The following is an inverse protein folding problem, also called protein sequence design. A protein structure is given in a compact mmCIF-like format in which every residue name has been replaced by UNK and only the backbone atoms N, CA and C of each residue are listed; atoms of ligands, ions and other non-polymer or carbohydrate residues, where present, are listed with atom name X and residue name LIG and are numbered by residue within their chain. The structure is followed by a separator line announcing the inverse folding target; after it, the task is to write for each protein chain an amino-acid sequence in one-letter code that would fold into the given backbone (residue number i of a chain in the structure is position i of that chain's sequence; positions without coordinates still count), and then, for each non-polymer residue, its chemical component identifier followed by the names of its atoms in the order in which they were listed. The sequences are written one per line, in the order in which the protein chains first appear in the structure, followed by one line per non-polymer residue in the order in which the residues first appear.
data_IF_995331981833
#
_entry.id   IF_995331981833
#
_cell.length_a   1.000
_cell.length_b   1.000
_cell.length_c   1.000
_cell.angle_alpha   90.00
_cell.angle_beta   90.00
_cell.angle_gamma   90.00
#
_symmetry.space_group_name_H-M   'P 1'
#
loop_
_entity.id
_entity.type
_entity.pdbx_description
1 polymer ?
#
# COMPACT_ATOMS: atom_id res chain seq x y z
N UNK A 1 -29.03 -15.92 11.07
CA UNK A 1 -29.59 -16.10 9.61
C UNK A 1 -28.44 -16.69 9.21
N UNK A 2 -28.51 -17.83 8.53
CA UNK A 2 -27.93 -17.99 7.08
C UNK A 2 -27.70 -17.48 6.30
N UNK A 3 -26.26 -16.57 6.42
CA UNK A 3 -25.92 -15.90 4.93
C UNK A 3 -25.25 -16.62 3.70
N UNK A 4 -25.09 -16.02 2.61
CA UNK A 4 -24.03 -16.89 1.96
C UNK A 4 -23.05 -15.70 1.51
N UNK A 5 -22.46 -16.01 0.94
CA UNK A 5 -21.05 -15.29 0.53
C UNK A 5 -20.51 -15.68 -0.64
N UNK A 6 -20.92 -14.95 -2.10
CA UNK A 6 -21.24 -16.01 -3.24
C UNK A 6 -21.78 -17.55 -3.11
N UNK A 7 -21.16 -18.38 -3.45
CA UNK A 7 -22.20 -19.47 -3.28
C UNK A 7 -21.62 -20.29 -2.28
N UNK A 8 -21.01 -19.84 -0.72
CA UNK A 8 -20.78 -20.08 0.07
C UNK A 8 -21.52 -20.07 1.25
N UNK A 9 -21.93 -21.14 2.40
CA UNK A 9 -22.61 -20.55 3.57
C UNK A 9 -21.87 -20.14 4.48
N UNK A 10 -22.74 -19.31 5.35
CA UNK A 10 -22.09 -18.80 6.39
C UNK A 10 -22.44 -19.31 7.33
N UNK A 11 -21.02 -19.93 8.20
CA UNK A 11 -21.61 -20.26 9.55
C UNK A 11 -21.08 -19.38 10.78
N UNK A 12 -22.50 -19.23 11.82
CA UNK A 12 -21.78 -18.74 13.03
C UNK A 12 -21.21 -19.57 13.94
N UNK A 13 -20.57 -19.42 14.60
CA UNK A 13 -19.67 -20.20 15.45
C UNK A 13 -19.36 -19.11 16.81
N UNK A 14 -19.31 -19.24 17.95
CA UNK A 14 -18.79 -18.45 19.16
C UNK A 14 -18.69 -16.89 19.12
N UNK A 15 -19.68 -16.38 18.27
CA UNK A 15 -19.94 -15.32 18.16
C UNK A 15 -19.15 -14.55 17.03
N UNK A 16 -18.69 -15.36 15.94
CA UNK A 16 -17.65 -15.19 14.75
C UNK A 16 -18.40 -16.38 14.00
N UNK A 17 -18.59 -15.50 12.31
CA UNK A 17 -19.04 -15.64 10.85
C UNK A 17 -17.89 -16.35 10.62
N UNK A 18 -17.86 -18.19 10.14
CA UNK A 18 -17.42 -18.28 9.05
C UNK A 18 -17.61 -18.98 8.01
N UNK A 19 -16.88 -18.87 6.93
CA UNK A 19 -17.05 -19.71 5.45
C UNK A 19 -16.52 -20.40 5.27
N UNK A 20 -16.10 -21.23 4.50
CA UNK A 20 -15.98 -22.24 3.76
C UNK A 20 -15.86 -21.86 2.35
N UNK A 21 -14.05 -22.03 1.83
CA UNK A 21 -13.35 -21.82 0.37
C UNK A 21 -12.97 -23.27 0.54
N UNK A 22 -13.35 -23.41 -1.20
CA UNK A 22 -12.27 -24.84 -1.87
C UNK A 22 -10.56 -25.08 -1.12
N UNK A 23 -10.51 -26.00 -0.54
CA UNK A 23 -9.04 -26.03 -0.62
C UNK A 23 -8.27 -26.08 -1.59
N UNK A 24 -7.02 -25.26 -1.82
CA UNK A 24 -6.50 -25.04 -3.07
C UNK A 24 -4.78 -25.89 -2.28
N UNK A 25 -4.57 -26.47 -2.86
CA UNK A 25 -2.90 -27.04 -2.57
C UNK A 25 -2.25 -26.11 -3.64
N UNK A 26 -0.92 -25.03 -2.63
CA UNK A 26 0.00 -24.45 -3.34
C UNK A 26 1.02 -25.32 -3.38
N UNK A 27 1.49 -24.66 -4.98
CA UNK A 27 2.68 -25.42 -5.41
C UNK A 27 3.97 -24.39 -5.41
N UNK A 28 5.05 -24.43 -5.28
CA UNK A 28 5.89 -23.81 -5.20
C UNK A 28 6.86 -23.77 -6.72
N UNK A 29 6.50 -21.97 -6.91
CA UNK A 29 6.91 -22.06 -8.34
C UNK A 29 8.51 -22.21 -8.60
N UNK A 30 9.12 -23.09 -9.46
CA UNK A 30 10.05 -23.04 -9.62
C UNK A 30 10.77 -22.71 -11.30
N UNK A 31 9.98 -21.66 -12.15
CA UNK A 31 9.90 -20.89 -13.77
C UNK A 31 9.38 -19.45 -13.40
N UNK A 32 9.40 -18.92 -13.92
CA UNK A 32 9.19 -17.52 -14.26
C UNK A 32 7.97 -17.41 -14.66
N UNK A 33 6.80 -16.51 -14.88
CA UNK A 33 6.32 -15.78 -14.32
C UNK A 33 6.25 -15.90 -12.41
N UNK A 34 7.35 -14.87 -11.77
CA UNK A 34 7.01 -15.24 -10.02
C UNK A 34 5.89 -14.89 -9.55
N UNK A 35 5.43 -15.79 -8.32
CA UNK A 35 4.45 -16.10 -7.39
C UNK A 35 4.10 -14.11 -7.42
N UNK A 36 4.73 -13.13 -7.43
CA UNK A 36 4.09 -11.94 -6.95
C UNK A 36 3.72 -11.29 -8.37
N UNK A 37 4.44 -11.62 -9.68
CA UNK A 37 3.43 -11.24 -11.08
C UNK A 37 2.30 -11.86 -11.25
N UNK A 38 2.23 -12.96 -11.04
CA UNK A 38 1.15 -14.08 -11.49
C UNK A 38 0.11 -13.57 -10.20
N UNK A 39 -0.02 -13.13 -8.78
CA UNK A 39 -0.91 -12.92 -8.06
C UNK A 39 -1.23 -11.04 -8.77
N UNK A 40 -0.09 -10.42 -9.16
CA UNK A 40 -0.36 -9.11 -9.41
C UNK A 40 -1.53 -9.05 -10.84
N UNK A 41 -1.20 -9.91 -11.98
CA UNK A 41 -1.39 -10.35 -13.03
C UNK A 41 -3.45 -10.81 -12.80
N UNK A 42 -3.70 -11.49 -11.87
CA UNK A 42 -5.06 -11.46 -10.95
C UNK A 42 -5.78 -10.80 -10.67
N UNK A 43 -4.75 -9.53 -9.79
CA UNK A 43 -5.35 -8.36 -9.01
C UNK A 43 -5.98 -7.35 -10.02
N UNK A 44 -5.52 -7.27 -11.03
CA UNK A 44 -5.36 -6.55 -12.35
C UNK A 44 -6.56 -6.74 -12.84
N UNK A 45 -6.94 -7.75 -13.52
CA UNK A 45 -8.04 -8.94 -14.13
C UNK A 45 -9.22 -8.30 -13.66
N UNK A 46 -9.43 -8.43 -12.27
CA UNK A 46 -10.29 -8.39 -10.73
C UNK A 46 -10.38 -6.89 -10.88
N UNK A 47 -9.67 -6.05 -11.23
CA UNK A 47 -9.83 -4.59 -10.99
C UNK A 47 -10.62 -4.03 -12.78
N UNK A 48 -10.12 -4.18 -13.48
CA UNK A 48 -10.64 -4.19 -14.70
C UNK A 48 -11.70 -4.82 -14.90
N UNK A 49 -12.36 -6.14 -14.59
CA UNK A 49 -14.09 -6.53 -14.51
C UNK A 49 -14.42 -6.05 -13.54
N UNK A 50 -14.16 -5.27 -12.45
CA UNK A 50 -15.38 -4.38 -11.36
C UNK A 50 -15.01 -2.94 -11.82
N UNK A 51 -14.15 -2.59 -12.54
CA UNK A 51 -14.17 -0.93 -12.87
C UNK A 51 -15.25 -0.27 -13.18
N UNK A 52 -15.26 0.79 -12.02
CA UNK A 52 -16.83 1.50 -12.83
C UNK A 52 -16.35 2.85 -11.92
N UNK A 53 -17.31 4.08 -12.49
CA UNK A 53 -16.97 5.77 -11.99
C UNK A 53 -18.62 5.91 -11.41
N UNK A 54 -17.83 6.61 -10.41
CA UNK A 54 -19.15 7.35 -9.44
C UNK A 54 -18.93 8.95 -9.53
N UNK A 55 -19.95 9.55 -9.92
CA UNK A 55 -20.09 11.30 -9.57
C UNK A 55 -19.96 11.67 -8.36
N UNK A 56 -19.31 12.31 -8.05
CA UNK A 56 -19.21 12.79 -6.82
C UNK A 56 -19.00 14.62 -6.78
N UNK A 57 -19.81 14.75 -5.65
CA UNK A 57 -20.07 16.14 -5.18
C UNK A 57 -18.24 16.56 -5.05
N UNK A 58 -18.50 18.23 -5.59
CA UNK A 58 -16.73 18.61 -5.36
C UNK A 58 -17.04 19.33 -3.83
N UNK A 59 -17.84 19.43 -3.25
CA UNK A 59 -17.97 19.90 -1.38
C UNK A 59 -17.58 18.66 -1.00
N UNK A 60 -17.95 17.39 -1.50
CA UNK A 60 -17.89 16.10 -0.49
C UNK A 60 -16.23 15.86 -0.89
N UNK A 61 -15.95 16.26 -2.16
CA UNK A 61 -14.58 15.96 -2.16
C UNK A 61 -13.53 16.84 -1.47
N UNK A 62 -13.80 18.35 -1.36
CA UNK A 62 -13.01 19.13 -0.48
C UNK A 62 -12.99 18.64 1.02
N UNK A 63 -14.13 18.34 1.39
CA UNK A 63 -14.76 17.78 2.77
C UNK A 63 -13.44 16.32 3.23
N UNK A 64 -13.55 15.67 2.65
CA UNK A 64 -12.58 14.63 2.32
C UNK A 64 -11.18 15.29 2.74
N UNK A 65 -10.96 15.74 1.79
CA UNK A 65 -9.12 16.60 1.16
C UNK A 65 -8.90 17.46 2.72
N UNK A 66 -9.80 17.91 3.35
CA UNK A 66 -9.29 18.50 4.45
C UNK A 66 -9.08 17.44 5.57
N UNK A 67 -10.38 16.58 6.10
CA UNK A 67 -9.91 15.68 6.78
C UNK A 67 -8.84 14.44 6.65
N UNK A 68 -8.25 14.10 5.63
CA UNK A 68 -7.17 13.45 5.12
C UNK A 68 -5.81 14.63 5.69
N UNK A 69 -6.04 15.71 5.14
CA UNK A 69 -4.68 16.75 5.36
C UNK A 69 -4.53 17.47 7.20
N UNK A 70 -6.11 16.81 7.73
CA UNK A 70 -5.90 17.12 9.40
C UNK A 70 -5.13 16.24 9.89
N UNK A 71 -5.32 14.79 9.16
CA UNK A 71 -4.74 13.78 9.94
C UNK A 71 -2.94 13.77 9.60
N UNK A 72 -2.72 13.89 8.63
CA UNK A 72 -1.41 13.72 7.82
C UNK A 72 -0.95 15.06 8.76
N UNK A 73 -1.11 16.40 8.81
CA UNK A 73 -0.30 17.01 9.68
C UNK A 73 -0.54 17.13 11.07
N UNK A 74 -1.59 16.00 11.88
CA UNK A 74 -1.56 15.60 13.29
C UNK A 74 -0.25 13.98 13.19
N UNK A 75 -0.15 14.07 12.01
CA UNK A 75 1.28 12.36 12.19
C UNK A 75 2.26 13.01 11.72
N UNK A 76 2.66 14.22 11.14
CA UNK A 76 3.65 14.82 11.18
C UNK A 76 4.02 16.01 12.19
N UNK A 77 3.23 16.18 12.94
CA UNK A 77 3.61 16.90 14.34
C UNK A 77 3.54 15.47 15.76
N UNK A 78 3.25 14.82 15.41
CA UNK A 78 3.29 13.32 16.02
C UNK A 78 5.01 13.13 16.10
N UNK A 79 5.51 13.01 14.79
CA UNK A 79 6.69 12.91 14.57
C UNK A 79 7.57 13.70 15.36
N UNK A 80 7.44 14.84 14.61
CA UNK A 80 8.19 16.33 14.75
C UNK A 80 8.50 16.14 17.12
N UNK A 81 7.30 16.24 17.55
CA UNK A 81 7.22 16.05 18.82
C UNK A 81 7.99 14.70 19.90
N UNK A 82 7.96 13.31 18.92
CA UNK A 82 8.92 12.19 19.02
C UNK A 82 10.29 12.83 18.69
N UNK A 83 10.80 13.18 17.85
CA UNK A 83 12.08 13.47 17.86
C UNK A 83 12.89 14.45 18.75
N UNK A 84 11.93 15.44 19.32
CA UNK A 84 12.82 16.46 19.93
C UNK A 84 12.69 15.90 21.39
N UNK A 85 11.52 14.99 21.87
CA UNK A 85 11.28 14.59 23.04
C UNK A 85 13.12 13.56 22.90
N UNK A 86 13.33 12.24 21.64
CA UNK A 86 14.21 11.78 21.91
C UNK A 86 15.97 12.59 21.85
N UNK A 87 15.58 13.84 21.13
CA UNK A 87 17.07 14.48 21.28
C UNK A 87 17.34 14.97 22.90
N UNK A 88 16.17 15.15 23.61
CA UNK A 88 16.92 15.37 25.31
C UNK A 88 17.64 14.45 25.94
N UNK A 89 17.66 13.54 25.05
CA UNK A 89 18.16 12.25 26.70
C UNK A 89 19.61 12.14 26.34
N UNK A 90 20.21 12.33 27.29
CA UNK A 90 21.77 12.09 27.36
C UNK A 90 22.38 11.24 26.39
N UNK A 91 21.99 10.03 26.47
CA UNK A 91 22.58 8.99 25.49
C UNK A 91 21.50 8.15 24.66
N UNK A 92 21.79 8.50 23.69
CA UNK A 92 21.06 8.40 22.64
C UNK A 92 20.91 6.14 22.17
N UNK A 93 19.80 5.73 22.21
CA UNK A 93 19.93 4.24 21.99
C UNK A 93 19.86 4.56 20.45
N UNK A 94 20.30 3.30 19.85
CA UNK A 94 20.85 2.78 18.73
C UNK A 94 19.43 2.92 17.82
N UNK A 95 18.62 2.48 18.04
CA UNK A 95 16.82 2.92 17.99
C UNK A 95 16.49 4.33 17.63
N UNK A 96 16.77 5.07 18.31
CA UNK A 96 16.60 7.02 18.52
C UNK A 96 17.66 7.08 17.63
N UNK A 97 18.64 7.24 17.39
CA UNK A 97 19.89 7.56 16.55
C UNK A 97 19.36 7.30 15.00
N UNK A 98 18.65 5.90 14.69
CA UNK A 98 18.26 5.62 13.28
C UNK A 98 17.03 6.81 13.40
N UNK A 99 16.15 6.46 13.55
CA UNK A 99 15.21 7.52 13.50
C UNK A 99 15.50 9.02 13.52
N UNK A 100 16.02 9.30 13.91
CA UNK A 100 16.30 10.40 14.58
C UNK A 100 17.24 10.86 12.85
N UNK A 101 17.68 9.65 12.21
CA UNK A 101 19.05 10.50 11.31
C UNK A 101 17.87 9.88 10.39
N UNK A 102 17.03 9.21 10.03
CA UNK A 102 15.85 9.20 8.96
C UNK A 102 14.90 10.54 8.61
N UNK A 103 14.96 11.56 9.93
CA UNK A 103 13.76 12.40 9.92
C UNK A 103 13.93 13.42 8.48
N UNK A 104 15.10 13.71 7.94
CA UNK A 104 14.95 14.57 6.93
C UNK A 104 14.58 13.51 5.91
N UNK A 105 14.69 12.46 5.39
CA UNK A 105 14.35 11.45 4.97
C UNK A 105 12.03 11.46 5.18
N UNK A 106 12.01 11.17 5.71
CA UNK A 106 10.91 10.79 6.22
C UNK A 106 9.73 12.11 6.35
N UNK A 107 10.48 13.69 6.61
CA UNK A 107 10.08 14.58 5.96
C UNK A 107 9.80 15.18 4.85
N UNK A 108 10.99 14.44 3.53
CA UNK A 108 10.39 14.72 2.38
C UNK A 108 9.33 13.40 1.74
N UNK A 109 9.28 12.49 2.44
CA UNK A 109 8.24 11.38 2.29
C UNK A 109 6.84 11.99 2.38
N UNK A 110 6.60 12.44 3.48
CA UNK A 110 5.13 13.38 4.14
C UNK A 110 5.03 13.98 2.74
N UNK A 111 6.20 15.51 2.15
CA UNK A 111 5.91 16.25 1.35
C UNK A 111 5.14 15.90 -0.11
N UNK A 112 6.23 14.48 -0.16
CA UNK A 112 5.76 13.99 -1.84
C UNK A 112 4.33 12.82 -1.50
N UNK A 113 4.04 12.44 -0.63
CA UNK A 113 2.42 11.63 -0.26
C UNK A 113 1.39 12.66 -0.19
N UNK A 114 1.69 13.86 0.55
CA UNK A 114 0.60 14.92 0.66
C UNK A 114 0.62 15.62 -0.94
N UNK A 115 2.00 16.16 -1.41
CA UNK A 115 1.77 16.14 -2.77
C UNK A 115 0.81 15.44 -4.11
N UNK A 116 1.19 14.13 -4.03
CA UNK A 116 0.34 13.21 -4.82
C UNK A 116 -1.06 13.26 -4.46
N UNK A 117 -1.53 13.14 -3.49
CA UNK A 117 -3.24 13.54 -2.81
C UNK A 117 -3.76 14.71 -3.10
N UNK A 118 -3.11 15.53 -3.13
CA UNK A 118 -3.74 17.24 -3.48
C UNK A 118 -3.66 16.69 -5.20
N UNK A 119 -2.86 16.50 -5.63
CA UNK A 119 -2.60 16.22 -7.46
C UNK A 119 -4.07 15.22 -7.39
N UNK A 120 -4.50 13.89 -7.16
CA UNK A 120 -5.84 13.66 -7.00
C UNK A 120 -6.62 13.95 -7.48
N UNK A 121 -6.55 14.87 -6.00
CA UNK A 121 -7.86 15.42 -5.27
C UNK A 121 -8.46 16.50 -6.23
N UNK A 122 -7.52 17.14 -6.73
CA UNK A 122 -7.42 17.80 -8.44
C UNK A 122 -8.31 17.15 -9.42
N UNK A 123 -7.44 16.51 -9.91
CA UNK A 123 -8.17 15.33 -10.89
C UNK A 123 -9.56 14.94 -10.36
N UNK A 124 -9.78 14.72 -9.53
CA UNK A 124 -10.99 13.93 -8.88
C UNK A 124 -11.77 15.14 -9.23
N UNK A 125 -11.97 16.40 -8.76
CA UNK A 125 -12.59 17.39 -8.43
C UNK A 125 -12.80 18.00 -10.09
N UNK A 126 -11.83 18.24 -11.42
CA UNK A 126 -11.75 18.46 -12.68
C UNK A 126 -12.75 17.38 -13.80
N UNK A 127 -12.85 16.22 -12.89
CA UNK A 127 -13.14 15.19 -13.75
C UNK A 127 -14.98 14.93 -13.01
N UNK A 128 -14.88 15.35 -11.79
CA UNK A 128 -16.72 15.75 -11.29
C UNK A 128 -16.91 14.23 -11.29
N UNK A 129 -16.05 13.10 -10.72
CA UNK A 129 -15.85 11.75 -10.57
C UNK A 129 -14.86 11.15 -9.77
N UNK A 130 -15.49 9.99 -9.09
CA UNK A 130 -14.38 9.09 -8.51
C UNK A 130 -14.63 7.64 -9.37
N UNK A 131 -13.28 7.08 -9.79
CA UNK A 131 -12.74 5.71 -10.13
C UNK A 131 -12.79 4.72 -9.17
N UNK A 132 -13.77 3.60 -9.11
CA UNK A 132 -13.31 2.11 -8.14
C UNK A 132 -13.94 1.05 -8.64
N UNK A 133 -12.96 0.38 -8.24
CA UNK A 133 -12.96 -1.13 -8.58
C UNK A 133 -13.55 -2.01 -7.41
N UNK A 134 -13.52 -3.12 -7.38
CA UNK A 134 -13.65 -4.32 -5.98
C UNK A 134 -12.18 -4.63 -5.75
N UNK A 135 -11.77 -3.57 -4.60
CA UNK A 135 -10.81 -3.97 -3.82
C UNK A 135 -10.36 -5.37 -3.19
N UNK A 136 -9.79 -6.02 -3.29
CA UNK A 136 -9.21 -7.28 -2.09
C UNK A 136 -9.25 -6.60 -0.86
N UNK A 137 -8.85 -5.76 -0.65
CA UNK A 137 -8.32 -4.97 0.82
C UNK A 137 -7.54 -4.98 1.74
N UNK A 138 -6.63 -6.29 1.38
CA UNK A 138 -5.55 -6.46 2.29
C UNK A 138 -4.60 -7.46 1.21
N UNK A 139 -4.06 -7.71 -0.19
CA UNK A 139 -3.35 -8.02 -1.01
C UNK A 139 -1.95 -8.40 -0.61
N UNK A 140 -1.74 -9.22 0.33
CA UNK A 140 -0.66 -9.96 0.77
C UNK A 140 -0.03 -11.40 0.02
N UNK A 141 1.22 -11.54 0.24
CA UNK A 141 1.92 -12.65 -0.78
C UNK A 141 0.96 -13.73 0.50
N UNK A 142 0.97 -13.71 1.45
CA UNK A 142 0.31 -15.22 2.25
C UNK A 142 -0.75 -14.60 1.89
N UNK A 143 -1.81 -14.15 1.85
CA UNK A 143 -3.24 -14.26 0.83
C UNK A 143 -3.27 -14.73 -0.41
N UNK A 144 -2.14 -15.28 -1.26
CA UNK A 144 -2.44 -15.94 -2.85
C UNK A 144 -1.20 -17.05 -2.95
N UNK A 145 -2.48 -17.83 -3.02
CA UNK A 145 -2.43 -19.45 -3.45
C UNK A 145 -1.74 -19.61 -5.16
N UNK A 146 -0.33 -20.55 -5.31
CA UNK A 146 -0.42 -20.87 -7.00
C UNK A 146 -1.06 -22.11 -7.09
N UNK A 147 -2.19 -22.62 -7.53
CA UNK A 147 -2.37 -23.97 -7.65
C UNK A 147 -1.46 -25.03 -8.84
N UNK A 148 -1.65 -26.11 -8.58
CA UNK A 148 -0.83 -26.97 -9.25
C UNK A 148 -1.14 -26.77 -10.48
N UNK A 149 -2.07 -26.49 -11.35
CA UNK A 149 -2.49 -26.16 -12.68
C UNK A 149 -1.50 -24.63 -13.08
N UNK A 150 -1.15 -24.25 -12.60
CA UNK A 150 -0.46 -22.64 -12.47
C UNK A 150 -1.45 -21.88 -12.18
N UNK A 151 -2.62 -21.76 -12.14
CA UNK A 151 -3.69 -20.55 -11.65
C UNK A 151 -3.07 -20.01 -9.93
N UNK A 152 -3.47 -18.52 -10.76
CA UNK A 152 -3.22 -17.87 -8.80
C UNK A 152 -4.82 -17.80 -8.61
N UNK A 153 -4.75 -17.58 -7.47
CA UNK A 153 -5.91 -17.25 -6.50
C UNK A 153 -5.67 -16.91 -4.86
N UNK A 154 -6.69 -15.63 -4.84
CA UNK A 154 -6.67 -14.97 -4.03
C UNK A 154 -7.32 -15.49 -2.57
N UNK A 155 -6.98 -15.13 -1.46
CA UNK A 155 -8.02 -15.88 -0.10
C UNK A 155 -7.99 -14.34 0.66
N UNK A 156 -8.48 -14.95 1.76
CA UNK A 156 -8.75 -13.18 3.14
C UNK A 156 -9.92 -12.74 2.05
N UNK A 157 -10.64 -12.59 1.52
CA UNK A 157 -11.71 -11.58 1.00
C UNK A 157 -12.47 -10.52 2.15
N UNK A 158 -12.22 -10.44 3.62
CA UNK A 158 -12.92 -9.94 4.39
C UNK A 158 -12.58 -8.76 4.38
N UNK A 159 -11.82 -8.16 4.06
CA UNK A 159 -11.36 -6.39 4.13
C UNK A 159 -11.75 -6.18 2.27
N UNK A 160 -12.52 -7.18 1.52
CA UNK A 160 -12.41 -6.90 0.15
C UNK A 160 -14.11 -5.48 0.53
N UNK A 161 -13.71 -4.49 -0.68
CA UNK A 161 -14.89 -3.56 -0.87
C UNK A 161 -14.59 -2.87 -2.53
N UNK A 162 -15.36 -1.83 -2.52
CA UNK A 162 -15.03 -0.87 -3.93
C UNK A 162 -14.49 0.33 -3.11
N UNK A 163 -13.32 0.34 -3.83
CA UNK A 163 -12.10 1.20 -3.49
C UNK A 163 -11.51 1.63 -4.66
N UNK A 164 -10.44 2.42 -4.62
CA UNK A 164 -9.20 3.00 -5.50
C UNK A 164 -8.33 1.74 -5.76
N UNK A 165 -8.33 1.00 -6.93
CA UNK A 165 -7.14 0.18 -6.87
C UNK A 165 -5.55 0.56 -6.31
N UNK A 166 -5.30 2.10 -6.64
CA UNK A 166 -4.20 2.18 -5.89
C UNK A 166 -4.34 1.78 -4.43
N UNK A 167 -5.41 1.62 -3.60
CA UNK A 167 -5.40 1.06 -2.28
C UNK A 167 -4.22 -0.62 -2.09
N UNK A 168 -5.30 -1.29 -3.08
CA UNK A 168 -4.73 -2.71 -3.28
C UNK A 168 -3.40 -2.82 -3.75
N UNK A 169 -2.81 -1.45 -4.79
CA UNK A 169 -1.48 -2.10 -5.18
C UNK A 169 -0.63 -1.48 -3.93
N UNK A 170 -0.85 -0.30 -3.11
CA UNK A 170 -0.11 0.30 -2.08
C UNK A 170 0.21 -0.92 -1.43
N UNK A 171 -0.69 -1.31 -0.88
CA UNK A 171 -0.92 -3.18 0.15
C UNK A 171 0.55 -3.37 -0.33
N UNK A 172 -0.12 -4.12 -1.69
CA UNK A 172 1.00 -5.50 -2.08
C UNK A 172 2.03 -4.94 -2.36
N UNK A 173 2.50 -3.74 -3.32
CA UNK A 173 3.98 -3.15 -3.20
C UNK A 173 4.62 -2.95 -1.93
N UNK A 174 3.97 -2.55 -0.90
CA UNK A 174 4.43 -2.31 0.71
C UNK A 174 4.85 -3.88 0.95
N UNK A 175 4.03 -4.82 1.18
CA UNK A 175 3.69 -6.58 1.26
C UNK A 175 5.56 -7.36 0.86
N UNK A 176 5.46 -7.03 -0.67
CA UNK A 176 6.53 -7.27 -1.94
C UNK A 176 7.65 -6.59 -1.06
N UNK A 177 7.80 -4.89 -1.19
CA UNK A 177 8.98 -4.81 -0.18
C UNK A 177 9.45 -4.86 1.02
N UNK A 178 8.75 -5.44 1.95
CA UNK A 178 8.98 -5.77 2.98
C UNK A 178 9.62 -7.50 3.27
N UNK A 179 9.40 -7.96 2.23
CA UNK A 179 9.51 -9.44 1.96
C UNK A 179 10.55 -9.64 1.03
N UNK A 180 11.00 -8.78 0.28
CA UNK A 180 11.94 -9.28 -0.74
C UNK A 180 13.24 -8.24 -0.55
N UNK A 181 14.19 -9.18 -1.11
CA UNK A 181 15.58 -8.46 -0.71
C UNK A 181 15.33 -7.00 -2.32
N UNK A 182 15.83 -5.82 -1.81
CA UNK A 182 15.67 -4.99 -2.52
C UNK A 182 16.11 -5.05 -4.17
N UNK A 183 16.61 -6.21 -4.55
CA UNK A 183 16.95 -6.08 -6.38
C UNK A 183 16.15 -7.56 -6.88
N UNK A 184 15.15 -7.93 -6.27
CA UNK A 184 14.58 -9.09 -6.78
C UNK A 184 13.92 -8.79 -7.69
N UNK A 185 13.16 -8.17 -7.69
CA UNK A 185 11.69 -7.43 -8.82
C UNK A 185 12.25 -6.75 -9.80
N UNK A 186 11.69 -6.74 -11.24
CA UNK A 186 12.15 -5.91 -12.03
C UNK A 186 11.18 -4.84 -11.99
N UNK A 187 11.20 -3.39 -11.54
CA UNK A 187 10.25 -2.60 -11.38
C UNK A 187 9.00 -2.37 -12.68
N UNK A 188 9.88 -2.58 -14.03
CA UNK A 188 9.01 -2.91 -15.20
C UNK A 188 8.30 -3.79 -15.15
N UNK A 189 9.07 -4.88 -15.03
CA UNK A 189 8.07 -5.93 -15.02
C UNK A 189 6.63 -6.35 -14.30
N UNK A 190 7.14 -5.54 -12.66
CA UNK A 190 5.49 -5.35 -12.32
C UNK A 190 4.74 -4.16 -12.86
N UNK A 191 5.13 -3.11 -13.08
CA UNK A 191 3.96 -1.93 -13.57
C UNK A 191 3.96 -2.63 -14.95
N UNK A 192 4.34 -2.84 -15.40
CA UNK A 192 4.01 -3.68 -16.96
C UNK A 192 2.91 -5.44 -16.89
N UNK A 193 3.04 -5.74 -15.94
CA UNK A 193 2.08 -6.59 -15.42
C UNK A 193 1.21 -6.11 -15.09
N UNK A 194 0.62 -4.85 -14.40
CA UNK A 194 -0.48 -4.49 -13.66
C UNK A 194 -1.12 -3.42 -15.20
N UNK A 195 -0.35 -3.09 -16.26
CA UNK A 195 -1.16 -2.35 -17.02
C UNK A 195 -1.36 -2.83 -18.61
N UNK A 196 -0.50 -4.24 -18.34
CA UNK A 196 -1.09 -5.75 -19.43
C UNK A 196 -2.18 -6.00 -18.97
N UNK A 197 -2.43 -6.32 -17.77
CA UNK A 197 -4.10 -6.77 -17.49
C UNK A 197 -5.10 -6.09 -16.97
N UNK A 198 -4.36 -4.88 -16.33
CA UNK A 198 -5.88 -4.09 -15.65
C UNK A 198 -6.22 -3.03 -16.45
N UNK A 199 -7.30 -1.85 -15.46
CA UNK A 199 -7.95 -1.05 -15.91
C UNK A 199 -6.79 0.26 -16.58
N UNK A 200 -6.89 0.86 -17.72
CA UNK A 200 -5.83 1.99 -18.21
C UNK A 200 -5.99 2.76 -17.08
N UNK A 201 -4.53 3.01 -17.19
CA UNK A 201 -3.59 3.64 -16.45
C UNK A 201 -4.02 4.96 -16.37
N UNK A 202 -4.16 5.99 -15.14
CA UNK A 202 -4.28 7.39 -15.71
C UNK A 202 -3.74 7.76 -14.37
N UNK A 203 -3.14 9.39 -14.68
CA UNK A 203 -2.27 9.94 -14.07
C UNK A 203 -2.71 10.10 -12.55
N UNK A 204 -4.21 10.49 -12.60
CA UNK A 204 -4.45 10.38 -11.09
C UNK A 204 -4.36 9.20 -10.25
N UNK A 205 -3.93 8.27 -10.95
CA UNK A 205 -3.86 6.65 -10.28
C UNK A 205 -2.56 6.74 -9.98
N UNK A 206 -1.25 7.42 -10.45
CA UNK A 206 -0.21 7.32 -10.37
C UNK A 206 -0.11 8.23 -8.65
N UNK A 207 -0.50 9.37 -9.00
CA UNK A 207 -0.96 10.39 -8.01
C UNK A 207 -1.53 9.79 -6.76
N UNK A 208 -2.43 9.00 -6.45
CA UNK A 208 -3.02 8.28 -5.20
C UNK A 208 -1.96 7.08 -4.61
N UNK A 209 -1.68 6.71 -6.23
CA UNK A 209 -0.55 5.58 -5.76
C UNK A 209 0.44 6.13 -4.62
N UNK A 210 1.39 7.20 -5.53
CA UNK A 210 2.40 7.97 -4.44
C UNK A 210 1.82 8.17 -3.29
N UNK A 211 0.94 9.29 -3.02
CA UNK A 211 0.37 9.57 -1.51
C UNK A 211 0.24 8.42 -0.72
N UNK A 212 -0.16 7.03 -0.98
CA UNK A 212 -0.22 5.82 0.00
C UNK A 212 1.03 4.99 -0.20
N UNK A 213 1.64 4.95 -1.28
CA UNK A 213 3.15 4.47 -0.76
C UNK A 213 4.16 5.23 -0.44
N UNK A 214 4.20 6.59 -0.08
CA UNK A 214 5.42 7.39 0.33
C UNK A 214 4.46 8.14 2.04
N UNK A 215 3.57 8.03 2.76
CA UNK A 215 3.08 8.38 3.85
C UNK A 215 4.24 7.14 4.87
N UNK A 216 4.64 8.02 5.44
CA UNK A 216 5.26 7.11 6.58
C UNK A 216 4.90 6.66 7.67
N UNK A 217 3.52 6.57 7.65
CA UNK A 217 2.81 6.44 8.82
C UNK A 217 3.03 4.95 9.21
N UNK A 218 3.42 3.87 9.26
CA UNK A 218 3.85 2.82 9.26
C UNK A 218 4.97 3.13 10.52
N UNK A 219 6.04 3.78 10.06
CA UNK A 219 6.91 4.06 10.74
C UNK A 219 6.71 4.30 12.15
N UNK A 220 6.10 5.71 11.44
CA UNK A 220 5.31 6.69 12.89
C UNK A 220 4.94 5.83 14.02
N UNK A 221 3.68 5.32 13.65
CA UNK A 221 2.93 3.87 14.62
C UNK A 221 4.37 2.99 14.95
N UNK A 222 4.93 2.94 14.51
CA UNK A 222 5.96 1.05 15.14
C UNK A 222 7.01 2.59 15.85
N UNK A 223 7.40 4.12 15.86
CA UNK A 223 8.14 4.57 17.16
C UNK A 223 7.04 5.21 18.08
N UNK A 224 5.84 5.43 17.73
CA UNK A 224 5.05 5.43 18.90
C UNK A 224 5.31 3.87 19.66
N UNK A 225 5.25 2.95 18.99
CA UNK A 225 4.77 1.65 19.68
C UNK A 225 6.24 1.32 20.25
N UNK A 226 7.07 1.92 19.83
CA UNK A 226 8.51 1.90 20.87
C UNK A 226 8.63 2.68 21.99
N UNK A 227 7.75 4.53 22.03
CA UNK A 227 7.64 5.09 22.91
C UNK A 227 7.18 4.51 23.92
N UNK A 228 5.85 3.75 23.59
CA UNK A 228 5.01 3.23 24.55
C UNK A 228 4.94 2.14 25.36
N UNK A 229 5.77 1.34 24.34
CA UNK A 229 6.04 -0.24 24.64
C UNK A 229 7.81 -0.79 24.73
N UNK A 230 9.14 0.14 25.44
CA UNK A 230 10.22 -0.45 24.75
C UNK A 230 10.74 -1.97 25.60
N UNK A 231 10.55 -1.81 26.22
CA UNK A 231 10.13 -3.23 27.36
C UNK A 231 10.09 -4.59 25.92
N UNK A 232 9.16 -4.37 25.33
CA UNK A 232 8.26 -5.42 24.29
C UNK A 232 9.24 -6.60 23.69
N UNK A 233 10.35 -6.15 23.23
CA UNK A 233 11.60 -6.43 22.28
C UNK A 233 12.86 -5.59 23.11
N UNK A 234 14.22 -6.85 22.37
CA UNK A 234 15.55 -5.88 22.96
C UNK A 234 15.60 -5.29 21.58
N UNK A 235 16.47 -4.34 22.34
CA UNK A 235 17.16 -3.15 21.51
C UNK A 235 16.97 -3.37 20.19
N UNK A 236 18.15 -4.27 20.27
CA UNK A 236 18.70 -4.72 18.55
C UNK A 236 17.27 -5.01 17.66
N UNK A 237 16.18 -5.81 18.00
CA UNK A 237 15.13 -6.19 17.33
C UNK A 237 14.19 -5.00 17.49
N UNK A 238 13.91 -3.85 17.82
CA UNK A 238 13.63 -2.47 17.62
C UNK A 238 14.25 -1.81 16.64
N UNK A 239 15.43 -1.73 16.58
CA UNK A 239 16.41 -1.31 15.52
C UNK A 239 16.01 -2.21 13.93
N UNK A 240 16.50 -3.02 14.13
CA UNK A 240 16.63 -4.17 13.16
C UNK A 240 14.73 -4.18 12.15
N UNK A 241 13.81 -3.91 13.21
CA UNK A 241 12.65 -3.66 12.72
C UNK A 241 12.30 -2.15 12.16
N UNK A 242 12.68 -0.94 12.86
CA UNK A 242 12.71 0.22 12.26
C UNK A 242 13.24 0.55 11.26
N UNK A 243 14.83 -0.29 10.92
CA UNK A 243 15.63 -0.30 9.58
C UNK A 243 14.84 -0.85 8.11
N UNK A 244 13.99 -1.75 8.79
CA UNK A 244 12.84 -3.12 7.55
C UNK A 244 11.91 -1.88 7.24
N UNK A 245 11.39 -0.96 8.26
CA UNK A 245 10.70 -0.27 7.49
C UNK A 245 10.94 0.95 7.21
N UNK A 246 11.70 1.48 7.48
CA UNK A 246 12.68 2.50 6.18
C UNK A 246 13.26 2.15 5.32
N UNK A 247 13.57 0.58 4.86
CA UNK A 247 14.35 0.43 3.58
C UNK A 247 12.90 -0.05 2.78
N UNK A 248 11.91 -0.55 3.45
CA UNK A 248 10.48 -0.74 2.97
C UNK A 248 10.27 0.71 2.25
N UNK A 249 10.18 1.81 2.61
CA UNK A 249 9.62 3.07 2.72
C UNK A 249 10.70 3.64 1.09
N UNK A 250 11.66 3.59 1.32
CA UNK A 250 13.12 3.94 0.51
C UNK A 250 13.07 3.27 -0.99
N UNK A 251 12.66 1.58 -0.68
CA UNK A 251 12.12 1.12 -2.38
C UNK A 251 11.03 1.50 -2.67
N UNK A 252 9.89 1.17 -2.11
CA UNK A 252 8.82 2.47 -2.43
C UNK A 252 8.29 3.80 -3.17
N UNK A 253 9.66 4.71 -2.36
CA UNK A 253 10.07 5.68 -3.01
C UNK A 253 10.87 5.53 -4.51
N UNK A 254 11.78 4.68 -4.82
CA UNK A 254 12.25 4.15 -5.92
C UNK A 254 10.90 3.90 -6.89
N UNK A 255 10.66 2.80 -6.40
CA UNK A 255 9.23 2.57 -7.26
C UNK A 255 8.10 3.79 -8.37
N UNK A 256 7.67 4.55 -6.86
CA UNK A 256 7.20 5.61 -7.38
C UNK A 256 8.28 6.46 -8.58
N UNK A 257 9.47 6.81 -8.22
CA UNK A 257 9.96 7.20 -9.00
C UNK A 257 10.39 6.95 -10.23
N UNK A 258 10.08 5.80 -10.33
CA UNK A 258 10.18 5.07 -11.69
C UNK A 258 9.13 5.22 -12.73
N UNK A 259 8.21 5.42 -11.94
CA UNK A 259 6.68 5.45 -12.59
C UNK A 259 6.33 6.86 -13.13
N UNK A 260 6.93 7.76 -12.35
CA UNK A 260 7.30 9.42 -12.73
C UNK A 260 8.09 9.67 -13.94
N UNK A 261 9.27 9.15 -13.67
CA UNK A 261 9.94 9.20 -15.14
C UNK A 261 9.90 8.11 -16.19
N UNK A 262 8.77 7.30 -16.35
CA UNK A 262 7.88 6.34 -17.46
C UNK A 262 6.94 7.63 -17.90
N UNK A 263 6.31 8.19 -17.12
CA UNK A 263 5.25 8.69 -17.69
C UNK A 263 5.48 10.17 -18.20
N UNK A 264 6.72 10.49 -17.18
CA UNK A 264 7.10 11.50 -18.12
C UNK A 264 8.01 11.47 -19.56
N UNK A 265 9.02 10.27 -19.63
CA UNK A 265 9.13 10.20 -20.86
C UNK A 265 8.35 9.63 -21.76
N UNK A 266 7.45 9.22 -21.77
CA UNK A 266 5.77 8.69 -22.80
C UNK A 266 4.77 10.11 -23.26
N UNK A 267 5.25 11.26 -21.98
CA UNK A 267 4.44 12.53 -22.77
C UNK A 267 5.47 13.38 -23.39
N UNK A 268 7.08 13.07 -23.24
CA UNK A 268 7.93 13.84 -24.48
C UNK A 268 7.54 12.95 -25.98
N UNK A 269 7.61 11.29 -26.25
CA UNK A 269 7.52 10.89 -27.01
C UNK A 269 6.17 10.86 -27.84
N UNK A 270 4.74 11.93 -27.07
CA UNK A 270 3.93 11.95 -27.71
C UNK A 270 3.53 13.65 -28.51
N UNK A 271 4.40 14.37 -28.32
CA UNK A 271 4.60 15.30 -28.71
C UNK A 271 5.64 15.65 -29.57
#
# INVERSE_FOLDING_TARGET
MTGTRGDFPIFEHEGADYYLEPWVEEQLLTSPPSKELRLLAILAANHKLSENEQAIEEEAMTEYAQEVDLLWNQQRLTMEQMADQMEQVRFLSPFTMTFLHAGPFLERMFQAGRTGFQQWVRHVKDQGSYRFVFCHGQPSLDHGIIASDGNAWWTNWEESGPNHMAYDLAYFYQDIARNQPFHALDQQAIFGTYEAYGPVWREADTSLLKALMLTPTPVIEFVELYRTNPNRYAEHQWTAMLEVKLNTLRYLSEMVRFKEDQEAAMRQSST
#
